data_IF_149531710627
#
_entry.id   IF_149531710627
#
_cell.length_a   1.000
_cell.length_b   1.000
_cell.length_c   1.000
_cell.angle_alpha   90.00
_cell.angle_beta   90.00
_cell.angle_gamma   90.00
#
_symmetry.space_group_name_H-M   'P 1'
#
loop_
_entity.id
_entity.type
_entity.pdbx_description
1 polymer ?
#
# COMPACT_ATOMS: atom_id res chain seq x y z
N UNK A 1 100.79 -7.46 30.81
CA UNK A 1 100.33 -6.48 29.55
C UNK A 1 99.20 -6.85 30.08
N UNK A 2 97.89 -6.28 29.69
CA UNK A 2 96.73 -6.12 29.30
C UNK A 2 96.08 -6.77 27.95
N UNK A 3 94.94 -7.54 27.21
CA UNK A 3 94.25 -7.22 26.09
C UNK A 3 93.41 -8.28 26.25
N UNK A 4 92.25 -7.45 26.93
CA UNK A 4 90.90 -7.83 26.95
C UNK A 4 90.55 -7.91 25.14
N UNK A 5 89.90 -9.27 24.43
CA UNK A 5 88.81 -9.12 23.79
C UNK A 5 87.57 -9.32 24.03
N UNK A 6 86.95 -8.65 23.66
CA UNK A 6 85.21 -8.80 23.67
C UNK A 6 85.17 -9.41 22.38
N UNK A 7 84.21 -10.48 22.60
CA UNK A 7 83.38 -11.62 21.67
C UNK A 7 81.49 -10.88 21.74
N UNK A 8 81.32 -10.05 20.89
CA UNK A 8 80.00 -9.91 20.82
C UNK A 8 78.58 -10.51 20.91
N UNK A 9 77.82 -10.02 21.86
CA UNK A 9 76.21 -10.35 21.77
C UNK A 9 75.53 -9.87 20.30
N UNK A 10 75.56 -11.06 20.01
CA UNK A 10 74.46 -10.46 18.46
C UNK A 10 72.96 -10.60 18.63
N UNK A 11 73.04 -9.28 18.72
CA UNK A 11 71.16 -9.46 19.04
C UNK A 11 70.66 -9.74 17.96
N UNK A 12 70.10 -10.39 17.98
CA UNK A 12 68.79 -11.20 16.93
C UNK A 12 68.11 -9.86 16.92
N UNK A 13 67.61 -9.45 15.69
CA UNK A 13 66.08 -8.86 15.80
C UNK A 13 65.11 -9.03 14.95
N UNK A 14 64.29 -9.98 15.95
CA UNK A 14 63.08 -10.76 15.60
C UNK A 14 62.01 -9.03 14.94
N UNK A 15 62.10 -9.48 13.57
CA UNK A 15 61.41 -8.51 12.96
C UNK A 15 59.54 -9.22 12.77
N UNK A 16 58.73 -8.48 13.89
CA UNK A 16 57.33 -8.82 14.22
C UNK A 16 56.80 -7.72 12.86
N UNK A 17 56.62 -8.30 11.61
CA UNK A 17 55.62 -8.07 10.69
C UNK A 17 53.93 -8.02 11.47
N UNK A 18 53.96 -7.07 12.02
CA UNK A 18 52.80 -6.83 12.43
C UNK A 18 51.56 -6.47 10.95
N UNK A 19 51.00 -7.60 10.60
CA UNK A 19 50.12 -7.50 9.56
C UNK A 19 49.27 -6.79 10.04
N UNK A 20 48.79 -5.50 9.53
CA UNK A 20 47.07 -4.50 9.81
C UNK A 20 46.33 -5.15 9.01
N UNK A 21 45.56 -5.85 9.77
CA UNK A 21 44.21 -6.49 9.56
C UNK A 21 43.42 -5.12 9.49
N UNK A 22 43.04 -4.62 8.26
CA UNK A 22 42.18 -2.98 8.05
C UNK A 22 40.83 -4.24 8.75
N UNK A 23 39.89 -2.52 9.72
CA UNK A 23 39.18 -3.08 9.78
C UNK A 23 37.55 -3.48 9.37
N UNK A 24 37.89 -4.42 8.78
CA UNK A 24 36.20 -4.76 7.82
C UNK A 24 35.15 -4.16 9.11
N UNK A 25 34.25 -3.36 8.73
CA UNK A 25 33.06 -2.59 8.47
C UNK A 25 32.07 -4.30 8.38
N UNK A 26 31.82 -4.24 9.65
CA UNK A 26 31.04 -5.43 9.76
C UNK A 26 30.18 -5.96 8.60
N UNK A 27 30.60 -6.59 7.41
CA UNK A 27 30.12 -7.46 6.15
C UNK A 27 30.72 -9.06 6.79
N UNK A 28 29.36 -10.09 6.54
CA UNK A 28 30.29 -11.88 6.57
C UNK A 28 31.22 -11.81 6.48
N UNK A 29 32.12 -13.28 6.55
CA UNK A 29 32.73 -13.82 5.47
C UNK A 29 32.06 -14.57 4.22
N UNK A 30 32.30 -13.99 3.32
CA UNK A 30 31.88 -14.83 2.19
C UNK A 30 31.77 -16.11 1.99
N UNK A 31 30.92 -17.18 1.93
CA UNK A 31 30.40 -18.29 1.74
C UNK A 31 31.57 -18.45 0.44
N UNK A 32 32.48 -19.95 1.05
CA UNK A 32 33.40 -20.44 0.13
C UNK A 32 35.05 -19.99 0.17
N UNK A 33 34.68 -18.86 1.13
CA UNK A 33 36.20 -18.11 1.52
C UNK A 33 37.13 -19.17 1.89
N UNK A 34 38.03 -19.67 1.56
CA UNK A 34 39.33 -20.50 2.19
C UNK A 34 39.71 -19.27 3.23
N UNK A 35 40.00 -20.12 4.42
CA UNK A 35 40.18 -19.60 5.74
C UNK A 35 41.83 -20.40 5.37
N UNK A 36 42.84 -19.89 6.14
CA UNK A 36 43.93 -20.81 6.10
C UNK A 36 45.07 -20.15 7.56
N UNK A 37 45.09 -21.07 8.37
CA UNK A 37 46.07 -20.86 9.73
C UNK A 37 47.70 -21.37 9.32
N UNK A 38 48.78 -20.63 9.71
CA UNK A 38 50.07 -21.19 9.41
C UNK A 38 50.62 -21.21 10.22
N UNK A 39 51.39 -22.16 10.39
CA UNK A 39 52.58 -22.45 11.99
C UNK A 39 53.62 -22.82 11.52
N UNK A 40 54.72 -21.77 11.97
CA UNK A 40 56.28 -21.49 12.23
C UNK A 40 56.87 -22.01 13.04
N UNK A 41 57.37 -23.17 13.14
CA UNK A 41 58.65 -23.45 14.21
C UNK A 41 60.34 -22.86 14.32
N UNK A 42 60.36 -21.85 14.59
CA UNK A 42 61.68 -21.93 14.84
C UNK A 42 62.62 -22.53 15.81
N UNK A 43 63.87 -22.67 15.86
CA UNK A 43 64.51 -23.79 16.42
C UNK A 43 65.80 -23.31 16.34
N UNK A 44 66.55 -23.55 17.53
CA UNK A 44 68.23 -23.69 17.62
C UNK A 44 68.87 -24.69 18.11
N UNK A 45 69.77 -25.22 17.56
CA UNK A 45 70.63 -26.37 17.87
C UNK A 45 72.20 -25.90 18.05
N UNK A 46 72.23 -26.03 19.89
CA UNK A 46 73.83 -25.31 20.36
C UNK A 46 73.83 -23.99 20.28
N UNK A 47 72.40 -23.18 20.13
CA UNK A 47 72.39 -21.58 20.19
C UNK A 47 72.51 -21.18 19.06
N UNK A 48 72.39 -22.02 18.17
CA UNK A 48 72.12 -21.60 16.55
C UNK A 48 71.36 -21.73 15.93
N UNK A 49 70.47 -20.96 15.12
CA UNK A 49 69.29 -20.43 14.66
C UNK A 49 69.32 -21.80 13.34
N UNK A 50 68.21 -22.11 13.42
CA UNK A 50 67.77 -23.29 12.18
C UNK A 50 67.14 -23.12 10.96
N UNK A 51 66.72 -23.26 9.93
CA UNK A 51 65.66 -22.94 9.19
C UNK A 51 64.17 -23.51 9.81
N UNK A 52 63.67 -22.60 9.48
CA UNK A 52 62.00 -22.71 10.57
C UNK A 52 61.53 -23.90 9.45
N UNK A 53 60.50 -24.56 10.48
CA UNK A 53 59.58 -25.17 9.44
C UNK A 53 58.19 -24.86 9.47
N UNK A 54 57.39 -24.73 8.23
CA UNK A 54 56.39 -24.38 8.14
C UNK A 54 55.25 -25.60 7.76
N UNK A 55 53.94 -25.20 8.50
CA UNK A 55 53.06 -26.24 8.25
C UNK A 55 51.49 -25.40 8.18
N UNK A 56 50.53 -25.76 7.58
CA UNK A 56 49.18 -24.80 7.24
C UNK A 56 47.74 -25.91 7.26
N UNK A 57 46.75 -25.37 7.78
CA UNK A 57 45.82 -26.14 7.55
C UNK A 57 44.77 -24.80 7.00
N UNK A 58 43.75 -25.46 6.36
CA UNK A 58 43.14 -24.75 5.05
C UNK A 58 41.45 -25.38 5.93
N UNK A 59 40.75 -24.33 5.70
CA UNK A 59 38.96 -24.84 5.91
C UNK A 59 37.88 -23.71 5.09
N UNK A 60 37.55 -24.10 4.33
CA UNK A 60 36.57 -22.89 3.53
C UNK A 60 35.39 -22.49 4.68
N UNK A 61 34.79 -21.48 4.34
CA UNK A 61 33.68 -21.10 5.24
C UNK A 61 32.08 -21.34 4.28
N UNK A 62 31.34 -22.01 5.62
CA UNK A 62 30.32 -22.07 5.14
C UNK A 62 28.99 -21.37 4.84
N UNK A 63 27.91 -21.57 3.66
CA UNK A 63 26.58 -20.69 3.66
C UNK A 63 25.72 -21.03 4.86
N UNK A 64 25.51 -19.92 4.56
CA UNK A 64 24.57 -19.26 6.01
C UNK A 64 23.34 -18.04 5.38
N UNK A 65 22.17 -18.97 5.44
CA UNK A 65 20.81 -18.50 4.32
C UNK A 65 20.34 -17.60 5.50
N UNK A 66 20.14 -16.11 5.52
CA UNK A 66 19.25 -15.48 6.02
C UNK A 66 18.74 -13.90 5.45
N UNK A 67 17.87 -13.71 5.81
CA UNK A 67 17.12 -12.62 5.14
C UNK A 67 16.40 -12.20 5.69
N UNK A 68 15.57 -10.80 5.69
CA UNK A 68 14.65 -10.42 6.43
C UNK A 68 13.49 -9.74 5.45
N UNK A 69 12.17 -9.75 5.75
CA UNK A 69 11.02 -8.65 4.77
C UNK A 69 10.32 -7.96 6.01
N UNK A 70 9.84 -6.57 5.30
CA UNK A 70 9.83 -5.99 5.96
C UNK A 70 8.55 -4.37 5.49
N UNK A 71 7.49 -4.60 5.97
CA UNK A 71 6.40 -3.31 5.28
C UNK A 71 7.86 -1.99 5.64
N UNK A 72 7.15 -1.14 4.00
CA UNK A 72 8.64 -0.30 4.03
C UNK A 72 8.13 1.30 4.97
N UNK A 73 6.75 0.84 5.81
CA UNK A 73 6.71 2.01 6.53
C UNK A 73 5.48 1.53 7.81
N UNK A 74 4.88 2.06 8.61
CA UNK A 74 3.74 1.58 9.80
C UNK A 74 2.56 2.20 9.27
N UNK A 75 2.25 2.84 8.41
CA UNK A 75 0.74 3.25 7.67
C UNK A 75 -0.12 2.44 6.86
N UNK A 76 -1.25 1.68 6.80
CA UNK A 76 -1.95 1.51 6.14
C UNK A 76 -2.13 2.42 4.69
N UNK A 77 -2.03 1.56 3.49
CA UNK A 77 -2.42 2.35 2.40
C UNK A 77 -4.09 2.36 1.80
N UNK A 78 -4.36 3.57 2.17
CA UNK A 78 -5.54 4.15 2.00
C UNK A 78 -6.57 3.83 0.63
N UNK A 79 -7.38 3.43 0.36
CA UNK A 79 -8.12 3.01 -0.59
C UNK A 79 -9.44 3.32 -0.42
N UNK A 80 -9.87 3.69 -1.67
CA UNK A 80 -11.11 3.38 -1.83
C UNK A 80 -12.31 2.34 -2.91
N UNK A 81 -13.37 1.87 -2.28
CA UNK A 81 -13.97 0.85 -2.66
C UNK A 81 -14.09 1.13 -4.29
N UNK A 82 -13.69 0.07 -5.31
CA UNK A 82 -13.86 -0.46 -7.07
C UNK A 82 -11.89 0.42 -7.63
N UNK A 83 -11.12 0.70 -6.69
CA UNK A 83 -9.99 1.10 -6.70
C UNK A 83 -9.10 -0.17 -7.39
N UNK A 84 -8.32 -0.23 -8.39
CA UNK A 84 -7.47 -1.11 -9.03
C UNK A 84 -5.96 -0.70 -8.79
N UNK A 85 -5.22 -2.10 -8.56
CA UNK A 85 -3.66 -1.94 -8.65
C UNK A 85 -3.45 -1.03 -7.31
N UNK A 86 -3.94 -0.97 -6.42
CA UNK A 86 -3.14 -0.39 -5.10
C UNK A 86 -2.01 -0.90 -4.75
N UNK A 87 -1.07 -0.09 -4.48
CA UNK A 87 0.28 -0.48 -4.17
C UNK A 87 0.28 -0.42 -2.67
N UNK A 88 0.53 -1.96 -1.99
CA UNK A 88 1.67 -1.67 -0.55
C UNK A 88 3.19 -2.02 -0.58
N UNK A 89 4.02 -1.48 0.09
CA UNK A 89 5.43 -1.85 -0.41
C UNK A 89 6.33 -2.22 0.87
N UNK A 90 6.99 -3.01 0.44
CA UNK A 90 7.79 -3.93 0.93
C UNK A 90 9.65 -3.88 0.96
N UNK A 91 10.30 -4.03 2.01
CA UNK A 91 11.57 -3.79 1.47
C UNK A 91 12.34 -5.72 2.07
N UNK A 92 12.94 -6.10 1.19
CA UNK A 92 13.78 -7.49 1.23
C UNK A 92 15.03 -7.24 1.41
N UNK A 93 15.56 -7.75 2.64
CA UNK A 93 17.28 -8.01 2.76
C UNK A 93 17.53 -8.84 2.52
N UNK A 94 18.89 -9.21 1.87
CA UNK A 94 19.55 -10.23 1.73
C UNK A 94 20.94 -9.74 3.27
N UNK A 95 20.65 -10.78 4.51
CA UNK A 95 21.45 -11.04 5.71
C UNK A 95 22.31 -12.16 5.30
N UNK A 96 21.99 -12.82 4.17
CA UNK A 96 23.18 -13.99 4.39
C UNK A 96 24.52 -13.61 3.94
N UNK A 97 25.38 -14.61 3.83
CA UNK A 97 27.06 -14.20 3.15
C UNK A 97 26.86 -14.94 1.96
N UNK A 98 25.61 -14.90 1.16
CA UNK A 98 25.99 -15.45 -0.34
C UNK A 98 24.95 -14.48 -1.25
N UNK A 99 24.85 -14.48 -2.33
CA UNK A 99 24.16 -13.95 -3.39
C UNK A 99 23.06 -14.92 -3.28
N UNK A 100 22.28 -14.28 -3.53
CA UNK A 100 20.70 -14.92 -3.55
C UNK A 100 19.77 -14.37 -4.22
N UNK A 101 19.17 -15.17 -5.04
CA UNK A 101 17.58 -14.74 -5.63
C UNK A 101 16.62 -15.62 -4.44
N UNK A 102 15.49 -14.38 -4.71
CA UNK A 102 14.51 -14.97 -3.85
C UNK A 102 12.70 -14.70 -4.66
N UNK A 103 12.81 -16.10 -4.49
CA UNK A 103 10.92 -16.70 -4.96
C UNK A 103 10.05 -15.38 -4.10
N UNK A 104 9.44 -15.07 -4.73
CA UNK A 104 8.05 -14.13 -4.18
C UNK A 104 7.03 -14.80 -3.65
N UNK A 105 6.40 -14.89 -2.84
CA UNK A 105 4.41 -14.85 -2.86
C UNK A 105 3.62 -14.13 -1.88
N UNK A 106 2.44 -13.70 -2.70
CA UNK A 106 1.85 -12.99 -1.37
C UNK A 106 0.41 -13.68 -1.65
N UNK A 107 -0.04 -13.62 -0.39
CA UNK A 107 -1.53 -14.01 -0.10
C UNK A 107 -1.99 -12.88 1.08
N UNK A 108 -3.57 -12.82 1.15
CA UNK A 108 -4.41 -12.29 1.81
C UNK A 108 -4.78 -13.05 3.57
N UNK A 109 -4.31 -12.20 4.08
CA UNK A 109 -4.53 -12.82 6.07
C UNK A 109 -5.82 -13.64 5.65
N UNK A 110 -6.09 -14.32 6.79
CA UNK A 110 -7.34 -15.09 6.83
C UNK A 110 -7.59 -14.68 7.87
N UNK A 111 -8.43 -13.34 7.78
CA UNK A 111 -8.70 -12.29 9.31
C UNK A 111 -7.49 -11.84 10.44
N UNK A 112 -8.37 -11.83 11.71
CA UNK A 112 -7.74 -11.03 12.58
C UNK A 112 -7.16 -9.64 12.87
N UNK A 113 -6.15 -9.26 13.56
CA UNK A 113 -5.69 -8.13 13.85
C UNK A 113 -5.12 -7.67 11.98
N UNK A 114 -5.18 -6.58 11.61
CA UNK A 114 -4.10 -6.14 10.98
C UNK A 114 -2.65 -5.47 11.23
N UNK A 115 -1.72 -5.27 10.59
CA UNK A 115 -0.15 -4.77 11.43
C UNK A 115 -0.45 -3.23 11.67
N UNK A 116 -1.55 -2.61 10.68
CA UNK A 116 -2.11 -1.11 11.19
C UNK A 116 -3.16 -0.25 11.42
N UNK A 117 -3.78 -1.55 11.98
CA UNK A 117 -4.73 -1.52 13.26
C UNK A 117 -6.32 -1.69 12.11
N UNK A 118 -6.97 -2.28 13.08
CA UNK A 118 -9.00 -2.63 12.36
C UNK A 118 -8.63 -4.19 12.60
N UNK A 119 -9.32 -4.79 11.19
CA UNK A 119 -9.37 -5.86 11.46
C UNK A 119 -10.07 -6.34 10.10
N UNK A 120 -8.56 -7.21 9.34
CA UNK A 120 -8.84 -7.92 8.18
C UNK A 120 -10.59 -8.55 8.03
N UNK A 121 -11.57 -7.99 7.32
CA UNK A 121 -12.13 -8.49 7.28
C UNK A 121 -12.97 -8.46 5.62
N UNK A 122 -12.34 -8.46 4.79
CA UNK A 122 -11.95 -8.61 3.53
C UNK A 122 -10.50 -9.23 2.79
N UNK A 123 -10.72 -9.62 1.53
CA UNK A 123 -9.85 -9.92 0.87
C UNK A 123 -9.62 -9.09 -0.45
N UNK A 124 -8.07 -8.40 -0.81
CA UNK A 124 -8.36 -7.97 -1.79
C UNK A 124 -7.80 -9.05 -3.16
N UNK A 125 -8.47 -8.54 -4.02
CA UNK A 125 -8.35 -9.58 -5.37
C UNK A 125 -7.42 -9.38 -6.35
N UNK A 126 -7.35 -9.94 -7.33
CA UNK A 126 -5.72 -9.46 -8.34
C UNK A 126 -4.32 -9.42 -8.23
N UNK A 127 -4.23 -9.81 -6.75
CA UNK A 127 -2.84 -9.61 -6.31
C UNK A 127 -1.58 -9.85 -6.99
N UNK A 128 -0.80 -8.92 -7.42
CA UNK A 128 0.44 -9.30 -8.11
C UNK A 128 1.45 -8.54 -6.99
N UNK A 129 2.86 -9.09 -7.42
CA UNK A 129 4.11 -8.54 -6.93
C UNK A 129 5.17 -8.39 -8.49
N UNK A 130 5.60 -6.97 -7.55
CA UNK A 130 6.89 -6.63 -8.77
C UNK A 130 7.75 -5.80 -7.84
N UNK A 131 9.61 -5.99 -8.23
CA UNK A 131 10.17 -5.57 -7.94
C UNK A 131 10.40 -4.39 -8.24
N UNK A 132 11.29 -3.29 -7.87
CA UNK A 132 11.42 -2.15 -8.15
C UNK A 132 12.95 -2.18 -8.77
N UNK A 133 12.60 -1.69 -10.32
CA UNK A 133 13.86 -2.21 -10.82
C UNK A 133 15.11 -0.99 -11.30
N UNK A 134 13.72 0.10 -11.32
CA UNK A 134 15.11 1.06 -11.22
C UNK A 134 15.45 2.11 -9.82
N UNK A 135 14.71 1.43 -9.07
CA UNK A 135 15.61 2.00 -7.66
C UNK A 135 14.83 3.20 -7.07
N UNK A 136 13.78 3.83 -7.25
CA UNK A 136 12.94 4.53 -7.52
C UNK A 136 11.90 4.97 -6.00
N UNK A 137 11.89 3.59 -5.61
CA UNK A 137 11.05 3.56 -4.52
C UNK A 137 8.95 3.64 -4.83
N UNK A 138 9.18 3.70 -6.16
CA UNK A 138 7.57 3.62 -6.74
C UNK A 138 7.40 3.10 -7.59
N UNK A 139 6.38 2.27 -7.84
CA UNK A 139 6.06 1.46 -8.62
C UNK A 139 5.43 2.18 -10.28
N UNK A 140 6.28 1.56 -11.23
CA UNK A 140 7.04 2.23 -12.52
C UNK A 140 6.06 1.08 -13.58
N UNK A 141 4.10 0.74 -13.87
CA UNK A 141 3.73 0.33 -14.38
C UNK A 141 5.29 -0.01 -16.04
N UNK A 142 5.38 -1.54 -15.90
CA UNK A 142 6.25 -1.81 -17.28
C UNK A 142 7.68 -1.48 -17.78
N UNK A 143 7.67 -0.66 -16.52
CA UNK A 143 9.42 -1.07 -15.73
C UNK A 143 9.60 -1.64 -15.27
N UNK A 144 8.57 -2.01 -13.70
CA UNK A 144 9.26 -2.91 -12.74
C UNK A 144 7.74 -3.93 -13.10
N UNK A 145 8.71 -5.13 -13.46
CA UNK A 145 8.15 -6.35 -14.70
C UNK A 145 8.83 -7.59 -13.79
N UNK A 146 9.81 -7.28 -12.87
CA UNK A 146 10.22 -9.08 -12.41
C UNK A 146 9.42 -8.99 -11.01
N UNK A 147 9.32 -10.69 -10.75
CA UNK A 147 8.16 -11.24 -9.81
C UNK A 147 8.87 -11.82 -8.90
N UNK A 148 10.40 -11.55 -9.28
CA UNK A 148 11.40 -12.12 -8.55
C UNK A 148 12.38 -11.43 -8.30
N UNK A 149 13.19 -11.60 -6.98
CA UNK A 149 14.22 -10.72 -6.70
C UNK A 149 15.55 -11.65 -7.34
N UNK A 150 16.30 -10.95 -8.32
CA UNK A 150 17.59 -11.87 -9.29
C UNK A 150 18.75 -11.09 -8.63
N UNK A 151 19.65 -12.20 -8.12
CA UNK A 151 21.36 -11.91 -7.78
C UNK A 151 21.28 -10.87 -6.21
N UNK A 152 20.57 -11.01 -5.68
CA UNK A 152 20.60 -9.94 -4.55
C UNK A 152 21.56 -9.91 -3.88
N UNK A 153 22.75 -9.01 -3.71
CA UNK A 153 23.88 -9.20 -2.65
C UNK A 153 23.93 -9.32 -1.69
N UNK A 154 24.85 -9.73 -0.78
CA UNK A 154 25.00 -9.81 0.88
C UNK A 154 25.02 -8.25 1.09
N UNK A 155 24.02 -8.32 2.50
CA UNK A 155 23.36 -7.27 2.84
C UNK A 155 23.19 -6.23 2.29
N UNK A 156 22.84 -6.46 1.04
CA UNK A 156 22.04 -5.28 -0.06
C UNK A 156 20.15 -5.75 0.48
N UNK A 157 19.64 -4.58 -0.03
CA UNK A 157 18.31 -4.39 0.22
C UNK A 157 17.43 -3.92 -1.19
N UNK A 158 16.63 -4.84 -1.70
CA UNK A 158 15.28 -4.40 -2.81
C UNK A 158 13.88 -3.87 -2.26
N UNK A 159 13.27 -3.18 -2.67
CA UNK A 159 11.79 -2.99 -2.44
C UNK A 159 11.40 -3.68 -3.60
N UNK A 160 9.80 -4.42 -3.18
CA UNK A 160 8.98 -5.55 -3.74
C UNK A 160 7.68 -4.15 -3.71
N UNK A 161 7.15 -4.49 -4.59
CA UNK A 161 5.75 -3.37 -4.39
C UNK A 161 4.66 -5.11 -4.59
N UNK A 162 3.57 -4.70 -3.73
CA UNK A 162 2.13 -5.62 -4.19
C UNK A 162 1.16 -4.81 -4.00
N UNK A 163 0.29 -5.25 -5.14
CA UNK A 163 -0.36 -4.67 -5.93
C UNK A 163 -1.83 -5.43 -5.59
N UNK A 164 -2.96 -4.67 -5.45
CA UNK A 164 -4.38 -5.51 -4.75
C UNK A 164 -5.63 -4.63 -5.53
N UNK A 165 -6.55 -4.85 -5.65
CA UNK A 165 -7.70 -4.65 -6.20
C UNK A 165 -8.84 -4.65 -4.78
N UNK A 166 -8.97 -3.89 -4.73
CA UNK A 166 -9.93 -3.60 -3.63
C UNK A 166 -11.76 -3.33 -4.11
N UNK A 167 -12.54 -4.75 -4.08
CA UNK A 167 -13.85 -4.75 -4.00
C UNK A 167 -14.66 -3.56 -4.16
N UNK A 168 -16.09 -3.51 -4.56
CA UNK A 168 -17.08 -2.65 -5.00
C UNK A 168 -17.53 -2.21 -3.35
N UNK A 169 -18.02 -3.56 -2.85
CA UNK A 169 -18.82 -3.50 -1.76
C UNK A 169 -18.57 -2.96 -0.30
N UNK A 170 -16.70 -2.89 -0.31
CA UNK A 170 -16.44 -2.01 0.69
C UNK A 170 -16.81 -0.82 1.29
N UNK A 171 -16.92 -0.87 2.49
CA UNK A 171 -17.04 0.64 3.21
C UNK A 171 -16.28 1.09 4.32
N UNK A 172 -15.85 2.42 4.75
CA UNK A 172 -15.36 3.00 5.19
C UNK A 172 -14.53 2.02 6.44
N UNK A 173 -13.24 1.99 6.63
CA UNK A 173 -12.82 1.36 7.70
C UNK A 173 -12.90 -0.53 7.62
N UNK A 174 -13.49 -0.94 6.37
CA UNK A 174 -13.10 -2.05 6.06
C UNK A 174 -11.51 -2.47 5.89
N UNK A 175 -10.61 -3.52 5.94
CA UNK A 175 -9.74 -3.42 5.91
C UNK A 175 -9.02 -4.95 4.94
N UNK A 176 -8.40 -5.10 4.78
CA UNK A 176 -7.43 -6.21 3.85
C UNK A 176 -6.13 -6.11 4.09
N UNK A 177 -5.76 -7.11 4.94
CA UNK A 177 -3.91 -7.47 4.83
C UNK A 177 -3.64 -8.31 4.37
N UNK A 178 -2.25 -7.74 3.56
CA UNK A 178 -1.59 -8.95 2.60
C UNK A 178 -0.40 -9.59 3.31
N UNK A 179 -0.01 -10.44 2.93
CA UNK A 179 1.31 -10.99 3.23
C UNK A 179 2.24 -11.24 2.27
N UNK A 180 3.39 -10.84 2.32
CA UNK A 180 5.10 -11.16 1.31
C UNK A 180 5.22 -12.04 2.20
N UNK A 181 5.69 -12.87 1.43
CA UNK A 181 6.48 -13.94 1.61
C UNK A 181 8.38 -13.90 0.43
N UNK A 182 9.35 -13.83 1.05
CA UNK A 182 10.26 -13.82 0.04
C UNK A 182 11.15 -15.34 1.12
N UNK A 183 11.37 -15.93 -0.41
CA UNK A 183 11.86 -17.48 -0.09
C UNK A 183 13.31 -17.60 -1.38
N UNK A 184 14.26 -17.90 -0.37
CA UNK A 184 15.54 -18.00 -1.14
C UNK A 184 15.70 -19.08 -1.80
N UNK A 185 16.59 -19.01 -2.75
CA UNK A 185 16.96 -19.91 -3.88
C UNK A 185 18.28 -19.50 -4.29
N UNK A 186 18.77 -20.28 -5.15
CA UNK A 186 20.58 -20.40 -5.38
C UNK A 186 20.57 -19.27 -6.52
N UNK A 187 21.53 -18.29 -6.39
CA UNK A 187 22.02 -17.37 -7.18
C UNK A 187 22.25 -18.37 -8.63
N UNK A 188 21.52 -17.91 -9.50
CA UNK A 188 21.62 -18.46 -11.19
C UNK A 188 21.78 -17.91 -12.34
N UNK A 189 22.64 -16.55 -12.09
CA UNK A 189 23.14 -15.43 -12.80
C UNK A 189 21.76 -14.46 -13.40
N UNK A 190 22.20 -13.50 -13.69
CA UNK A 190 21.19 -12.68 -13.89
C UNK A 190 19.74 -13.24 -14.77
N UNK A 191 18.58 -12.67 -14.43
CA UNK A 191 17.31 -13.37 -15.52
C UNK A 191 17.05 -14.37 -15.15
N UNK A 192 17.16 -14.81 -14.22
CA UNK A 192 17.02 -16.46 -13.83
C UNK A 192 16.58 -16.28 -12.38
N UNK A 193 15.28 -17.30 -12.07
CA UNK A 193 15.16 -17.64 -10.69
C UNK A 193 16.03 -19.20 -10.30
N UNK A 194 17.13 -18.86 -9.34
CA UNK A 194 17.56 -20.61 -9.50
C UNK A 194 16.70 -21.48 -8.50
N UNK A 195 17.64 -22.82 -8.33
CA UNK A 195 16.82 -23.74 -7.96
C UNK A 195 16.56 -23.65 -6.29
N UNK A 196 15.93 -24.66 -5.34
CA UNK A 196 15.63 -24.39 -4.30
C UNK A 196 16.81 -25.01 -3.41
N UNK A 197 17.02 -23.71 -2.50
CA UNK A 197 17.94 -24.28 -1.58
C UNK A 197 17.88 -25.78 -0.86
N UNK A 198 18.63 -26.42 -0.08
CA UNK A 198 18.76 -27.43 0.45
C UNK A 198 19.54 -27.09 1.37
N UNK A 199 18.97 -27.13 2.99
CA UNK A 199 19.98 -27.35 3.70
C UNK A 199 20.48 -28.57 4.06
N UNK A 200 21.77 -28.81 4.60
CA UNK A 200 22.78 -29.55 4.88
C UNK A 200 22.93 -30.01 6.12
N UNK A 201 22.20 -31.30 6.53
CA UNK A 201 22.39 -32.46 7.70
C UNK A 201 23.34 -33.17 8.04
N UNK A 202 24.57 -33.03 7.63
CA UNK A 202 25.89 -33.46 8.02
C UNK A 202 26.81 -32.83 8.54
N UNK A 203 28.12 -33.08 9.17
CA UNK A 203 29.03 -32.43 10.04
C UNK A 203 29.91 -31.71 9.04
N UNK A 204 30.54 -31.08 8.89
CA UNK A 204 31.35 -29.84 8.30
C UNK A 204 32.02 -30.71 7.53
N UNK A 205 32.57 -30.19 6.50
CA UNK A 205 33.73 -31.21 5.48
C UNK A 205 34.61 -29.89 5.34
N UNK A 206 35.66 -29.77 5.98
CA UNK A 206 36.59 -28.98 5.68
C UNK A 206 36.74 -28.47 4.42
N UNK A 207 36.25 -28.85 3.46
CA UNK A 207 36.99 -28.26 1.76
C UNK A 207 35.35 -28.13 1.23
N UNK A 208 34.45 -28.69 1.44
CA UNK A 208 33.22 -27.89 1.30
C UNK A 208 32.22 -27.41 1.59
N UNK A 209 31.55 -26.27 1.08
CA UNK A 209 30.95 -25.11 1.06
C UNK A 209 29.25 -26.24 1.72
N UNK A 210 29.02 -26.24 3.16
CA UNK A 210 27.22 -26.51 3.55
C UNK A 210 26.65 -25.67 3.51
N UNK A 211 25.39 -25.62 3.39
CA UNK A 211 24.53 -24.72 3.29
C UNK A 211 23.41 -24.77 4.91
N UNK A 212 23.34 -23.57 5.94
CA UNK A 212 22.69 -23.99 6.97
C UNK A 212 21.49 -22.59 6.66
N UNK A 213 20.33 -23.15 6.69
CA UNK A 213 19.43 -21.80 7.14
C UNK A 213 19.27 -21.19 8.50
N UNK A 214 19.38 -19.72 8.80
CA UNK A 214 19.23 -19.31 9.99
C UNK A 214 18.75 -17.88 10.06
N UNK A 215 17.66 -17.77 8.64
CA UNK A 215 16.22 -17.08 9.11
C UNK A 215 15.69 -16.59 10.59
N UNK A 216 14.95 -16.19 11.39
CA UNK A 216 14.32 -16.38 12.07
C UNK A 216 12.62 -16.29 11.38
N UNK A 217 11.95 -16.89 11.91
CA UNK A 217 10.16 -16.82 11.53
C UNK A 217 9.83 -15.18 11.41
N UNK A 218 9.11 -15.23 10.31
CA UNK A 218 8.46 -14.00 10.12
C UNK A 218 7.23 -14.14 10.51
N UNK A 219 6.05 -13.17 9.73
CA UNK A 219 4.29 -13.37 10.15
C UNK A 219 3.91 -14.71 9.84
N UNK A 220 4.32 -15.83 8.47
CA UNK A 220 3.32 -16.64 8.30
C UNK A 220 4.23 -17.79 8.09
N UNK A 221 5.92 -17.92 7.86
CA UNK A 221 6.38 -18.39 7.45
C UNK A 221 7.54 -19.29 9.10
N UNK A 222 8.11 -20.25 8.75
CA UNK A 222 8.51 -21.20 9.70
C UNK A 222 9.87 -21.01 10.07
N UNK A 223 10.78 -20.85 11.30
CA UNK A 223 12.06 -20.39 11.45
C UNK A 223 12.88 -21.17 10.96
N UNK A 224 14.11 -21.09 10.13
CA UNK A 224 14.93 -21.56 9.16
C UNK A 224 14.47 -22.68 8.20
N UNK A 225 13.64 -21.57 7.50
CA UNK A 225 13.03 -22.25 6.29
C UNK A 225 13.34 -22.05 5.09
N UNK A 226 14.47 -20.59 4.69
CA UNK A 226 15.36 -20.25 4.22
C UNK A 226 13.87 -18.75 3.48
N UNK A 227 13.09 -18.87 4.55
CA UNK A 227 11.89 -17.46 4.20
C UNK A 227 11.59 -16.69 5.23
N UNK A 228 11.03 -15.44 4.97
CA UNK A 228 10.40 -14.64 5.70
C UNK A 228 9.39 -14.01 5.18
N UNK A 229 8.62 -13.57 6.07
CA UNK A 229 7.28 -13.02 5.78
C UNK A 229 7.16 -11.69 6.20
N UNK A 230 6.26 -10.96 6.03
CA UNK A 230 6.05 -9.59 6.31
C UNK A 230 4.53 -9.02 5.93
N UNK A 231 3.55 -8.69 7.01
CA UNK A 231 2.23 -8.32 6.13
C UNK A 231 2.14 -6.85 6.59
N UNK A 232 1.19 -5.97 5.58
CA UNK A 232 1.26 -4.89 5.43
C UNK A 232 -0.48 -4.30 4.86
N UNK A 233 -0.91 -3.94 5.02
CA UNK A 233 -3.03 -3.76 5.06
C UNK A 233 -3.21 -2.28 4.16
N UNK A 234 -4.35 -2.65 3.27
CA UNK A 234 -4.90 -1.62 2.76
C UNK A 234 -6.05 -1.35 3.87
N UNK A 235 -6.46 -0.23 4.12
CA UNK A 235 -7.56 0.64 5.14
C UNK A 235 -8.71 1.24 3.76
N UNK A 236 -10.01 1.35 3.95
CA UNK A 236 -10.98 1.33 3.28
C UNK A 236 -11.44 3.01 3.43
N UNK A 237 -11.63 3.99 2.82
CA UNK A 237 -12.11 5.04 3.13
C UNK A 237 -13.12 5.65 2.18
N UNK A 238 -14.28 5.34 2.63
CA UNK A 238 -15.30 5.54 1.11
C UNK A 238 -16.08 6.36 1.59
N UNK A 239 -16.83 7.53 0.81
CA UNK A 239 -18.11 7.69 0.89
C UNK A 239 -19.31 6.97 1.12
N UNK A 240 -20.33 7.62 2.28
CA UNK A 240 -21.34 6.76 2.65
C UNK A 240 -22.77 7.99 2.25
N UNK A 241 -22.90 7.60 1.15
CA UNK A 241 -24.29 8.68 0.54
C UNK A 241 -25.82 7.96 0.86
N UNK A 242 -26.47 9.15 1.32
CA UNK A 242 -27.63 8.75 1.34
C UNK A 242 -28.65 9.66 0.46
N UNK A 243 -29.84 9.27 -0.38
CA UNK A 243 -30.45 10.41 -0.80
C UNK A 243 -31.95 10.25 -0.33
N UNK A 244 -32.48 11.60 -0.15
CA UNK A 244 -34.11 11.53 0.44
C UNK A 244 -34.70 13.16 -0.53
N UNK A 245 -35.79 12.32 -1.10
CA UNK A 245 -36.75 13.30 -2.24
C UNK A 245 -37.99 13.52 -1.46
N UNK A 246 -38.50 14.41 -1.21
CA UNK A 246 -39.53 14.75 -0.54
C UNK A 246 -40.16 16.03 -1.57
N UNK A 247 -41.46 16.54 -1.27
CA UNK A 247 -42.52 17.23 -2.16
C UNK A 247 -42.99 18.20 -0.60
N UNK A 248 -43.32 19.25 -1.31
CA UNK A 248 -44.12 19.84 -0.74
C UNK A 248 -45.10 21.02 -1.63
N UNK A 249 -46.49 20.48 -1.32
CA UNK A 249 -47.40 21.97 -1.80
C UNK A 249 -47.12 23.44 -1.40
N UNK A 250 -46.70 24.00 -2.32
CA UNK A 250 -46.51 25.56 -2.39
C UNK A 250 -47.77 26.52 -2.83
N UNK A 251 -48.30 25.82 -3.32
CA UNK A 251 -49.85 27.10 -3.81
C UNK A 251 -50.70 26.13 -4.93
N UNK A 252 -51.99 26.57 -4.56
CA UNK A 252 -53.19 25.70 -5.64
C UNK A 252 -53.90 27.21 -6.18
N UNK A 253 -55.02 26.69 -7.32
CA UNK A 253 -55.82 27.50 -8.06
C UNK A 253 -56.89 27.60 -6.89
N UNK A 254 -57.07 27.29 -6.25
CA UNK A 254 -58.54 27.55 -5.39
C UNK A 254 -58.08 28.13 -3.65
N UNK A 255 -57.23 27.38 -3.07
CA UNK A 255 -56.79 27.99 -1.50
C UNK A 255 -55.56 28.80 -1.45
N UNK A 256 -54.93 28.92 -2.98
CA UNK A 256 -53.40 30.21 -2.98
C UNK A 256 -52.42 29.34 -1.87
N UNK A 257 -52.10 29.98 -1.22
CA UNK A 257 -50.30 29.61 -0.20
C UNK A 257 -51.12 29.02 1.29
N UNK A 258 -52.57 29.38 1.27
CA UNK A 258 -52.70 28.81 2.63
C UNK A 258 -53.88 28.09 2.76
N UNK A 259 -52.88 26.40 3.35
CA UNK A 259 -53.45 25.08 3.31
C UNK A 259 -53.64 24.80 1.45
N UNK A 260 -52.56 25.05 1.23
CA UNK A 260 -52.65 24.30 -0.40
C UNK A 260 -53.04 22.79 -0.69
N UNK A 261 -53.47 22.25 -1.27
CA UNK A 261 -53.70 20.97 -2.31
C UNK A 261 -53.10 21.07 -3.53
N UNK A 262 -52.97 19.24 -3.81
CA UNK A 262 -52.30 18.88 -4.91
C UNK A 262 -53.39 18.62 -5.96
N UNK A 263 -54.59 19.75 -6.71
CA UNK A 263 -55.05 19.62 -7.41
C UNK A 263 -54.74 19.91 -8.62
N UNK A 264 -55.28 19.63 -9.78
CA UNK A 264 -54.72 20.29 -11.09
C UNK A 264 -54.84 21.84 -10.92
N UNK A 265 -53.65 21.75 -11.70
CA UNK A 265 -52.70 23.52 -11.27
C UNK A 265 -52.50 23.84 -10.37
N UNK A 266 -51.86 22.77 -9.31
CA UNK A 266 -50.71 23.59 -8.30
C UNK A 266 -49.73 23.21 -8.35
N UNK A 267 -48.88 23.98 -7.45
CA UNK A 267 -47.82 24.57 -7.33
C UNK A 267 -46.90 23.34 -7.08
N UNK A 268 -46.15 22.13 -6.72
CA UNK A 268 -45.08 21.48 -5.96
C UNK A 268 -44.30 21.61 -6.29
N UNK A 269 -43.29 21.65 -5.24
CA UNK A 269 -41.85 21.68 -4.63
C UNK A 269 -41.24 20.55 -4.80
N UNK A 270 -40.08 20.25 -5.38
CA UNK A 270 -39.47 18.84 -5.12
C UNK A 270 -37.86 19.12 -4.31
N UNK A 271 -37.59 18.74 -3.16
CA UNK A 271 -36.61 18.79 -2.99
C UNK A 271 -35.62 17.55 -3.09
N UNK A 272 -34.45 16.96 -3.59
CA UNK A 272 -33.66 15.84 -3.39
C UNK A 272 -32.46 16.43 -2.51
N UNK A 273 -31.98 16.15 -1.24
CA UNK A 273 -31.26 16.22 -0.13
C UNK A 273 -30.15 14.85 -0.69
N UNK A 274 -29.28 14.85 -1.17
CA UNK A 274 -27.96 14.30 -0.96
C UNK A 274 -27.15 14.52 0.07
N UNK A 275 -26.65 13.03 1.29
CA UNK A 275 -26.02 13.59 2.51
C UNK A 275 -25.14 12.63 2.46
N UNK A 276 -23.75 12.80 2.51
CA UNK A 276 -22.75 12.32 3.18
C UNK A 276 -22.40 11.94 4.31
N UNK A 277 -22.53 10.55 4.92
CA UNK A 277 -22.23 10.57 6.50
C UNK A 277 -21.07 11.43 7.13
N UNK A 278 -20.69 11.59 7.72
CA UNK A 278 -19.25 11.95 9.01
C UNK A 278 -18.33 10.80 8.62
N UNK A 279 -16.90 10.96 8.54
CA UNK A 279 -16.15 9.92 9.12
C UNK A 279 -15.41 9.01 7.94
N UNK A 280 -16.37 9.28 6.76
CA UNK A 280 -15.71 9.15 5.17
C UNK A 280 -14.79 9.74 4.64
N UNK A 281 -14.62 9.52 3.43
CA UNK A 281 -14.24 10.43 2.26
C UNK A 281 -15.72 11.28 2.11
N UNK A 282 -15.09 12.45 1.08
CA UNK A 282 -15.40 13.41 0.26
C UNK A 282 -16.05 12.18 -0.54
N UNK A 283 -17.26 12.93 -1.47
CA UNK A 283 -18.04 12.44 -2.38
C UNK A 283 -18.04 13.54 -3.95
N UNK A 284 -16.76 13.10 -4.58
CA UNK A 284 -16.64 14.12 -5.96
C UNK A 284 -17.91 13.70 -6.77
N UNK A 285 -18.11 14.84 -7.77
CA UNK A 285 -18.60 14.38 -9.17
C UNK A 285 -20.12 13.85 -8.46
N UNK A 286 -20.66 14.65 -7.75
CA UNK A 286 -21.86 13.95 -7.24
C UNK A 286 -23.43 14.57 -8.45
N UNK A 287 -23.70 13.68 -9.13
CA UNK A 287 -24.67 14.08 -10.11
C UNK A 287 -26.22 13.42 -10.21
N UNK A 288 -26.87 14.57 -10.24
CA UNK A 288 -28.68 13.86 -10.02
C UNK A 288 -28.94 13.60 -11.79
N UNK A 289 -30.00 12.53 -11.98
CA UNK A 289 -30.61 12.82 -12.58
C UNK A 289 -32.42 11.96 -12.32
N UNK A 290 -33.41 13.02 -12.30
CA UNK A 290 -34.46 12.53 -12.04
C UNK A 290 -35.64 12.85 -13.34
N UNK A 291 -36.02 11.56 -13.59
CA UNK A 291 -36.78 11.43 -14.84
C UNK A 291 -38.20 11.75 -14.20
N UNK A 292 -39.06 12.64 -14.42
CA UNK A 292 -40.42 12.41 -14.63
C UNK A 292 -41.69 12.16 -15.25
N UNK A 293 -41.15 11.68 -16.43
CA UNK A 293 -41.63 11.13 -17.21
C UNK A 293 -42.54 9.35 -17.19
N UNK A 294 -41.92 9.29 -15.79
CA UNK A 294 -42.50 8.06 -15.46
C UNK A 294 -43.61 8.27 -14.10
N UNK A 295 -43.32 9.37 -13.63
CA UNK A 295 -44.80 9.69 -13.02
C UNK A 295 -45.71 10.38 -13.47
N UNK A 296 -45.45 10.83 -14.61
CA UNK A 296 -46.69 11.48 -15.34
C UNK A 296 -47.42 12.56 -14.24
N UNK A 297 -48.66 13.25 -15.61
CA UNK A 297 -49.59 13.88 -14.26
C UNK A 297 -48.50 15.47 -14.33
N UNK A 298 -47.85 15.63 -14.28
CA UNK A 298 -46.87 16.93 -13.84
C UNK A 298 -46.33 17.23 -15.12
N UNK A 299 -45.87 18.94 -15.38
CA UNK A 299 -44.99 19.87 -15.70
C UNK A 299 -43.85 20.55 -15.12
N UNK A 300 -43.20 21.24 -15.81
CA UNK A 300 -41.60 22.04 -15.15
C UNK A 300 -42.60 23.46 -15.39
N UNK A 301 -42.40 23.34 -14.39
CA UNK A 301 -42.92 25.00 -13.67
C UNK A 301 -42.49 26.08 -13.88
N UNK A 302 -42.14 27.12 -15.45
CA UNK A 302 -41.08 27.68 -16.01
C UNK A 302 -42.26 28.80 -16.55
N UNK A 303 -43.46 29.51 -16.18
CA UNK A 303 -43.90 30.29 -15.83
C UNK A 303 -45.40 30.50 -15.04
N UNK A 304 -45.22 31.35 -13.84
CA UNK A 304 -46.12 31.81 -13.26
C UNK A 304 -47.60 32.02 -13.66
N UNK A 305 -48.73 31.24 -13.21
CA UNK A 305 -50.45 31.06 -13.84
C UNK A 305 -50.60 32.40 -13.18
N UNK A 306 -51.62 33.03 -13.86
CA UNK A 306 -51.78 34.22 -13.53
C UNK A 306 -53.10 34.10 -12.17
N UNK A 307 -53.17 34.78 -11.25
CA UNK A 307 -53.97 34.70 -9.88
C UNK A 307 -55.33 34.61 -10.34
N UNK A 308 -56.25 33.86 -9.89
CA UNK A 308 -57.54 33.35 -10.10
C UNK A 308 -58.08 34.28 -9.76
N UNK A 309 -58.93 35.26 -10.33
CA UNK A 309 -59.80 36.40 -10.45
C UNK A 309 -60.89 36.34 -9.38
N UNK A 310 -61.02 35.44 -8.23
CA UNK A 310 -61.16 34.96 -7.08
C UNK A 310 -61.44 35.98 -5.48
N UNK A 311 -60.49 37.19 -6.14
CA UNK A 311 -60.50 38.08 -5.18
C UNK A 311 -59.80 37.86 -4.30
N UNK A 312 -58.54 37.20 -3.94
CA UNK A 312 -57.03 36.44 -3.29
C UNK A 312 -56.42 37.32 -3.80
N UNK A 313 -55.91 38.15 -3.14
CA UNK A 313 -54.30 39.07 -3.22
C UNK A 313 -53.15 37.96 -3.75
N UNK A 314 -53.21 36.75 -3.77
CA UNK A 314 -52.11 36.15 -3.21
C UNK A 314 -51.27 35.45 -4.56
N UNK A 315 -49.87 35.71 -4.42
CA UNK A 315 -48.96 35.66 -5.51
C UNK A 315 -48.57 34.15 -5.76
N UNK A 316 -48.67 33.64 -6.98
CA UNK A 316 -48.14 32.09 -6.96
C UNK A 316 -46.60 32.33 -6.70
N UNK A 317 -46.04 31.22 -6.22
CA UNK A 317 -44.66 31.60 -6.12
C UNK A 317 -44.00 31.20 -7.54
N UNK A 318 -42.63 32.15 -7.04
CA UNK A 318 -42.39 32.73 -8.65
C UNK A 318 -41.45 31.00 -9.29
N UNK A 319 -41.80 30.96 -10.84
CA UNK A 319 -40.58 29.97 -11.11
C UNK A 319 -39.14 30.28 -10.32
N UNK A 320 -38.35 28.86 -9.79
CA UNK A 320 -37.05 28.87 -9.80
C UNK A 320 -36.32 27.89 -10.34
N UNK A 321 -37.02 27.88 -11.44
CA UNK A 321 -36.50 26.76 -12.12
C UNK A 321 -35.45 25.53 -11.24
N UNK A 322 -34.22 25.07 -11.72
CA UNK A 322 -33.43 24.17 -10.97
C UNK A 322 -32.76 24.43 -10.31
N UNK A 323 -32.69 24.96 -9.03
CA UNK A 323 -31.53 25.63 -8.22
C UNK A 323 -30.98 24.04 -6.88
N UNK A 324 -29.87 24.67 -6.67
CA UNK A 324 -29.02 23.67 -5.59
C UNK A 324 -29.05 24.62 -4.20
N UNK A 325 -28.89 24.27 -3.13
CA UNK A 325 -28.80 24.47 -1.79
C UNK A 325 -28.19 23.59 -0.81
N UNK A 326 -27.83 24.01 0.32
CA UNK A 326 -27.57 23.00 1.15
C UNK A 326 -28.38 22.33 2.13
N UNK A 327 -29.81 22.83 2.43
CA UNK A 327 -30.77 22.45 2.53
C UNK A 327 -32.28 22.28 1.79
N UNK A 328 -33.28 21.44 2.05
CA UNK A 328 -34.45 21.43 1.63
C UNK A 328 -35.50 22.77 1.82
N UNK A 329 -35.28 23.85 2.42
CA UNK A 329 -35.46 24.75 2.70
C UNK A 329 -35.35 26.11 1.33
N UNK A 330 -34.30 25.60 0.92
CA UNK A 330 -33.75 26.20 -0.49
C UNK A 330 -32.34 27.29 0.66
N UNK A 331 -32.28 27.07 1.64
CA UNK A 331 -31.48 27.89 2.55
C UNK A 331 -30.02 27.68 2.29
N UNK A 332 -28.80 28.48 2.15
CA UNK A 332 -27.75 28.26 1.55
C UNK A 332 -27.13 28.47 0.11
N UNK A 333 -25.58 28.57 -0.21
CA UNK A 333 -25.79 28.52 -1.51
C UNK A 333 -24.25 27.27 -1.60
N UNK A 334 -24.59 25.93 -2.47
CA UNK A 334 -23.69 24.97 -3.11
C UNK A 334 -23.19 25.71 -4.11
N UNK A 335 -21.45 26.37 -3.76
CA UNK A 335 -20.77 27.18 -4.16
C UNK A 335 -20.23 25.94 -5.74
N UNK A 336 -20.78 24.34 -6.00
CA UNK A 336 -19.44 23.64 -6.61
C UNK A 336 -21.16 23.48 -7.66
N UNK A 337 -21.68 23.13 -7.71
CA UNK A 337 -22.95 22.85 -8.45
C UNK A 337 -23.26 23.49 -9.73
N UNK A 338 -23.30 22.84 -10.24
CA UNK A 338 -23.56 23.18 -11.83
C UNK A 338 -24.40 22.44 -13.08
N UNK A 339 -24.32 22.95 -13.95
CA UNK A 339 -25.04 21.76 -15.34
C UNK A 339 -26.58 21.80 -14.81
N UNK A 340 -27.47 22.62 -14.12
CA UNK A 340 -28.70 22.51 -13.16
C UNK A 340 -29.58 23.00 -14.40
N UNK A 341 -30.24 22.12 -14.77
CA UNK A 341 -31.30 22.37 -15.56
C UNK A 341 -32.16 21.05 -15.83
N UNK A 342 -33.59 21.33 -16.73
CA UNK A 342 -34.86 20.96 -16.95
C UNK A 342 -34.85 20.67 -18.41
N UNK A 343 -34.89 19.69 -19.20
CA UNK A 343 -35.41 18.94 -20.32
C UNK A 343 -35.71 17.47 -20.48
N UNK A 344 -36.56 17.62 -21.70
CA UNK A 344 -36.89 16.39 -22.07
C UNK A 344 -37.71 15.99 -20.82
N UNK A 345 -38.23 16.35 -19.97
CA UNK A 345 -39.47 15.16 -18.85
C UNK A 345 -38.04 15.10 -17.15
N UNK A 346 -36.91 15.02 -18.07
CA UNK A 346 -35.74 14.84 -16.78
C UNK A 346 -35.22 16.33 -16.49
N UNK A 347 -35.11 16.53 -14.61
CA UNK A 347 -34.05 17.16 -14.05
C UNK A 347 -32.92 16.74 -13.91
N UNK A 348 -32.05 17.61 -13.93
CA UNK A 348 -30.75 17.43 -13.93
C UNK A 348 -29.80 18.27 -12.90
N UNK A 349 -28.69 17.91 -12.36
CA UNK A 349 -27.64 18.48 -11.42
C UNK A 349 -26.26 17.81 -11.04
N UNK A 350 -25.23 18.76 -11.01
CA UNK A 350 -24.07 18.06 -10.51
C UNK A 350 -24.13 18.91 -9.40
N UNK A 351 -24.39 18.23 -8.30
CA UNK A 351 -24.09 19.13 -6.60
C UNK A 351 -22.27 19.04 -6.67
N UNK A 352 -21.76 18.50 -7.23
CA UNK A 352 -19.93 19.03 -7.38
C UNK A 352 -19.42 17.81 -6.17
N UNK A 353 -18.60 18.42 -5.39
CA UNK A 353 -18.28 17.64 -3.97
C UNK A 353 -19.23 17.96 -2.75
N UNK A 354 -19.75 16.64 -1.98
CA UNK A 354 -20.54 16.73 -1.00
C UNK A 354 -19.58 16.19 -0.19
N UNK A 355 -18.92 17.06 1.03
CA UNK A 355 -17.73 16.53 1.88
C UNK A 355 -18.58 15.56 3.00
N UNK A 356 -17.78 15.16 3.83
CA UNK A 356 -17.91 13.82 5.06
C UNK A 356 -18.73 14.81 5.70
N UNK A 357 -20.10 14.79 5.97
CA UNK A 357 -20.90 15.05 7.16
C UNK A 357 -22.06 16.48 6.28
N UNK A 358 -21.48 16.69 5.44
CA UNK A 358 -22.21 17.66 4.55
C UNK A 358 -23.19 16.85 3.87
N UNK A 359 -24.68 17.93 3.65
CA UNK A 359 -25.96 17.41 2.91
C UNK A 359 -25.70 18.99 1.68
N UNK A 360 -25.97 18.50 0.57
CA UNK A 360 -26.36 19.57 -0.34
C UNK A 360 -27.85 18.61 -1.15
N UNK A 361 -28.73 19.43 -2.34
CA UNK A 361 -29.75 19.60 -2.29
C UNK A 361 -30.09 20.34 -3.76
N UNK A 362 -30.67 19.02 -4.94
CA UNK A 362 -31.41 19.93 -5.75
C UNK A 362 -33.16 20.10 -5.28
N UNK A 363 -33.52 21.30 -6.06
CA UNK A 363 -34.89 22.04 -5.62
C UNK A 363 -34.95 22.32 -7.21
N UNK A 364 -36.94 21.71 -7.30
CA UNK A 364 -37.26 22.21 -8.52
C UNK A 364 -38.58 21.89 -8.37
N UNK A 365 -39.17 22.86 -9.37
CA UNK A 365 -41.31 23.19 -9.31
C UNK A 365 -41.48 23.06 -10.06
N UNK A 366 -43.08 21.70 -9.76
CA UNK A 366 -43.63 21.45 -11.24
C UNK A 366 -45.24 21.82 -10.96
N UNK A 367 -45.44 22.38 -11.81
CA UNK A 367 -47.19 21.89 -11.86
C UNK A 367 -48.23 20.51 -11.97
N UNK A 368 -49.29 20.43 -11.40
CA UNK A 368 -49.49 19.02 -11.41
C UNK A 368 -50.66 19.07 -12.46
N UNK A 369 -50.72 18.84 -13.00
CA UNK A 369 -51.71 18.58 -14.71
C UNK A 369 -53.04 18.56 -14.87
#
# INVERSE_FOLDING_TARGET
MNRKLKLAAAASAVALTIGVSSPAFAEGTTAGTDITNQVTVNFEVGGVAQTAVDNSDTFVVDRKINLTVAASDSVTTSVSPNQQDQVTTFVVTNTSNDVLDFELGVTNQAGGAAPNGGTDNFDATGLQIFVDSNGNGVYDAGTDTETFIDELAEDASITVFVLGDIPVSQVTDDVAAVTLTATGREGAGAGSLGAVLTEDTGADGANTVETVFADAAGDTDANRDAAFSATDDYTVLAADITVAKTSQVLWDPINGTTNPKAIPGAIVEYCIAVSNAAGGADAAAVSISDDLNNTGNVTFYTTAPTPPANGTTDTPPAPNGVISATACDGTGTNGDASALGEAGGVVSGNLGNVAAGDTETLIFRVTVD
#
